data_IF_816916779987
#
_entry.id   IF_816916779987
#
_cell.length_a   1.000
_cell.length_b   1.000
_cell.length_c   1.000
_cell.angle_alpha   90.00
_cell.angle_beta   90.00
_cell.angle_gamma   90.00
#
_symmetry.space_group_name_H-M   'P 1'
#
loop_
_entity.id
_entity.type
_entity.pdbx_description
1 polymer ?
#
# COMPACT_ATOMS: atom_id res chain seq x y z
N UNK A 1 1.06 33.66 12.12
CA UNK A 1 -0.19 33.19 11.67
C UNK A 1 0.18 31.69 11.76
N UNK A 2 -0.60 30.85 12.85
CA UNK A 2 -0.15 29.39 13.53
C UNK A 2 -0.73 28.74 12.40
N UNK A 3 -0.27 28.11 10.92
CA UNK A 3 -0.70 26.94 10.26
C UNK A 3 -1.17 25.75 10.65
N UNK A 4 -2.50 25.97 11.30
CA UNK A 4 -3.86 24.94 11.93
C UNK A 4 -3.39 23.18 10.78
N UNK A 5 -3.53 23.29 9.71
CA UNK A 5 -3.79 22.36 8.96
C UNK A 5 -3.31 21.22 9.41
N UNK A 6 -3.83 19.99 9.34
CA UNK A 6 -3.35 18.76 9.62
C UNK A 6 -2.40 18.42 8.49
N UNK A 7 -2.97 18.59 7.16
CA UNK A 7 -1.84 18.31 6.23
C UNK A 7 -1.16 19.54 5.41
N UNK A 8 -0.08 19.57 5.03
CA UNK A 8 1.06 20.32 4.16
C UNK A 8 1.29 20.03 2.65
N UNK A 9 1.34 20.60 1.91
CA UNK A 9 2.28 20.37 0.48
C UNK A 9 3.68 19.59 1.23
N UNK A 10 4.21 19.03 0.18
CA UNK A 10 5.25 18.63 0.07
C UNK A 10 6.26 19.74 0.05
N UNK A 11 6.20 20.31 -0.89
CA UNK A 11 6.88 21.98 -1.17
C UNK A 11 6.80 22.76 -0.14
N UNK A 12 6.12 22.63 0.98
CA UNK A 12 5.73 23.31 2.12
C UNK A 12 6.69 23.18 2.98
N UNK A 13 7.27 21.70 3.03
CA UNK A 13 8.39 21.42 4.26
C UNK A 13 8.72 22.10 5.28
N UNK A 14 9.84 22.44 4.02
CA UNK A 14 11.00 23.61 4.01
C UNK A 14 10.69 24.67 5.11
N UNK A 15 9.68 25.31 4.95
CA UNK A 15 8.90 26.51 5.20
C UNK A 15 8.46 26.43 6.14
N UNK A 16 7.98 25.40 6.56
CA UNK A 16 7.03 25.19 7.53
C UNK A 16 7.64 24.18 8.82
N UNK A 17 8.70 23.60 8.93
CA UNK A 17 9.40 22.99 9.57
C UNK A 17 11.04 23.00 9.53
N UNK A 18 11.35 22.31 10.64
CA UNK A 18 13.25 22.82 10.17
C UNK A 18 13.83 21.35 9.38
N UNK A 19 12.77 20.53 8.90
CA UNK A 19 13.10 19.30 8.04
C UNK A 19 13.35 19.89 6.62
N UNK A 20 14.21 19.50 5.89
CA UNK A 20 14.66 18.72 4.73
C UNK A 20 13.61 18.27 4.08
N UNK A 21 13.51 18.45 2.35
CA UNK A 21 12.44 17.53 1.49
C UNK A 21 13.35 16.09 1.38
N UNK A 22 14.51 16.24 1.59
CA UNK A 22 15.65 14.77 1.34
C UNK A 22 15.23 14.02 2.59
N UNK A 23 14.95 14.62 3.98
CA UNK A 23 14.89 13.83 5.33
C UNK A 23 13.43 13.13 5.30
N UNK A 24 12.70 13.87 4.57
CA UNK A 24 11.06 13.05 4.13
C UNK A 24 11.08 12.12 3.11
N UNK A 25 12.36 12.10 2.29
CA UNK A 25 12.12 11.01 1.22
C UNK A 25 13.18 10.10 1.71
N UNK A 26 13.76 10.43 2.43
CA UNK A 26 14.67 9.02 3.19
C UNK A 26 13.66 8.61 4.60
N UNK A 27 13.06 9.34 5.59
CA UNK A 27 11.87 8.76 5.89
C UNK A 27 10.75 7.46 5.22
N UNK A 28 10.38 8.42 4.04
CA UNK A 28 9.15 7.41 3.35
C UNK A 28 9.99 6.20 2.39
N UNK A 29 11.61 6.33 2.33
CA UNK A 29 12.19 4.93 1.69
C UNK A 29 12.28 3.73 2.73
N UNK A 30 12.45 4.49 3.73
CA UNK A 30 12.88 3.43 5.15
C UNK A 30 11.52 2.72 6.13
N UNK A 31 10.54 3.77 6.06
CA UNK A 31 9.45 3.01 7.17
C UNK A 31 8.11 2.54 5.99
N UNK A 32 8.33 2.74 4.99
CA UNK A 32 7.49 2.48 4.00
C UNK A 32 6.22 2.93 3.88
N UNK A 33 5.89 4.24 4.60
CA UNK A 33 4.69 5.11 5.39
C UNK A 33 3.71 5.83 3.79
N UNK A 34 2.70 5.24 3.67
CA UNK A 34 2.68 6.08 2.60
C UNK A 34 1.72 7.51 3.14
N UNK A 35 2.29 8.13 2.07
CA UNK A 35 1.77 9.48 1.55
C UNK A 35 0.09 10.23 1.37
N UNK A 36 0.07 11.11 1.89
CA UNK A 36 -1.38 11.36 1.20
C UNK A 36 -1.95 12.16 -0.24
N UNK A 37 -2.76 11.96 -0.54
CA UNK A 37 -3.57 12.95 -1.84
C UNK A 37 -4.94 13.46 -0.94
N UNK A 38 -5.10 14.56 -1.60
CA UNK A 38 -6.56 15.31 -1.92
C UNK A 38 -7.28 14.61 -3.03
N UNK A 39 -8.00 14.12 -3.05
CA UNK A 39 -8.88 13.81 -4.08
C UNK A 39 -10.36 14.46 -4.29
N UNK A 40 -11.14 14.43 -5.48
CA UNK A 40 -12.49 15.03 -6.03
C UNK A 40 -13.22 14.28 -6.48
N UNK A 41 -13.68 13.13 -6.21
CA UNK A 41 -14.13 11.93 -7.28
C UNK A 41 -15.50 11.40 -6.70
N UNK A 42 -16.25 11.40 -7.93
CA UNK A 42 -17.83 10.53 -8.12
C UNK A 42 -17.35 8.67 -8.11
N UNK A 43 -18.64 8.32 -7.68
CA UNK A 43 -18.50 6.86 -8.36
C UNK A 43 -17.64 5.91 -7.69
N UNK A 44 -16.71 6.59 -6.25
CA UNK A 44 -15.63 5.76 -6.16
C UNK A 44 -16.12 4.40 -5.47
N UNK A 45 -15.55 3.43 -5.63
CA UNK A 45 -16.11 2.39 -4.94
C UNK A 45 -15.50 1.83 -3.34
N UNK A 46 -15.90 1.94 -2.46
CA UNK A 46 -16.39 0.99 -1.36
C UNK A 46 -15.92 -0.22 -1.18
N UNK A 47 -14.65 -0.75 -0.56
CA UNK A 47 -14.25 -1.93 -0.33
C UNK A 47 -13.68 -2.95 0.99
N UNK A 48 -14.02 -4.26 0.81
CA UNK A 48 -13.43 -5.03 1.79
C UNK A 48 -11.86 -4.61 2.21
N UNK A 49 -11.55 -5.44 3.50
CA UNK A 49 -10.11 -5.52 3.45
C UNK A 49 -9.38 -6.55 2.76
N UNK A 50 -9.92 -7.17 2.04
CA UNK A 50 -9.12 -8.06 0.58
C UNK A 50 -9.02 -7.58 -0.32
N UNK A 51 -9.75 -6.24 -0.53
CA UNK A 51 -10.04 -5.38 -1.74
C UNK A 51 -10.40 -5.88 -2.66
N UNK A 52 -11.62 -7.13 -2.72
CA UNK A 52 -11.94 -7.63 -3.67
C UNK A 52 -13.64 -7.82 -3.94
N UNK A 53 -13.96 -7.50 -2.28
CA UNK A 53 -15.51 -7.20 -2.32
C UNK A 53 -16.19 -5.80 -2.25
N UNK A 54 -16.35 -5.69 -3.41
CA UNK A 54 -17.49 -4.15 -3.45
C UNK A 54 -18.86 -4.27 -2.92
N UNK A 55 -18.91 -3.27 -1.78
CA UNK A 55 -19.41 -3.10 -0.70
C UNK A 55 -20.23 -1.91 -0.98
N UNK A 56 -19.97 -0.99 -1.88
CA UNK A 56 -21.00 0.49 -1.93
C UNK A 56 -20.19 1.62 -3.26
N UNK A 57 -21.29 2.29 -3.98
CA UNK A 57 -20.64 3.80 -4.31
C UNK A 57 -20.80 4.73 -3.44
N UNK A 58 -19.80 5.42 -3.36
CA UNK A 58 -19.86 6.48 -2.85
C UNK A 58 -19.71 8.43 -3.60
N UNK A 59 -19.66 8.98 -3.18
CA UNK A 59 -18.50 10.39 -3.69
C UNK A 59 -18.04 11.15 -2.28
N UNK A 60 -16.84 11.42 -2.73
CA UNK A 60 -15.83 12.22 -2.07
C UNK A 60 -15.09 12.88 -1.98
N UNK A 61 -14.93 13.87 -1.23
CA UNK A 61 -13.81 15.22 -1.60
C UNK A 61 -13.29 14.86 -0.34
N UNK A 62 -11.69 14.74 -0.46
CA UNK A 62 -10.98 15.14 0.84
C UNK A 62 -9.62 14.00 0.61
N UNK A 63 -9.19 13.96 1.86
CA UNK A 63 -7.43 13.27 1.61
C UNK A 63 -7.83 11.73 1.71
N UNK A 64 -6.81 11.25 0.90
CA UNK A 64 -6.69 9.55 1.31
C UNK A 64 -5.64 9.21 1.41
N UNK A 65 -4.93 7.99 1.71
CA UNK A 65 -3.44 7.46 1.94
C UNK A 65 -3.18 6.72 0.68
N UNK A 66 -2.40 6.98 -0.03
CA UNK A 66 -1.46 6.44 -1.10
C UNK A 66 -0.90 5.24 -0.62
N UNK A 67 -0.35 3.97 -1.56
CA UNK A 67 0.31 3.22 -1.24
C UNK A 67 1.63 3.44 -1.35
N UNK A 68 2.45 2.64 -0.83
CA UNK A 68 4.03 2.95 -0.49
C UNK A 68 4.67 2.94 -2.38
N UNK A 69 4.23 2.54 -2.96
CA UNK A 69 4.47 2.34 -4.71
C UNK A 69 4.00 3.72 -5.30
N UNK A 70 2.85 3.86 -5.14
CA UNK A 70 2.38 5.05 -5.33
C UNK A 70 3.02 6.46 -4.98
N UNK A 71 3.34 6.41 -3.69
CA UNK A 71 4.09 7.75 -3.07
C UNK A 71 5.45 7.64 -3.44
N UNK A 72 6.53 6.57 -3.35
CA UNK A 72 7.47 6.10 -4.33
C UNK A 72 7.63 6.70 -5.79
N UNK A 73 6.83 6.99 -6.27
CA UNK A 73 7.01 7.35 -7.89
C UNK A 73 6.64 8.70 -7.66
N UNK A 74 5.72 9.16 -6.88
CA UNK A 74 5.33 10.46 -7.24
C UNK A 74 6.23 10.79 -6.10
N UNK A 75 7.18 11.07 -5.14
CA UNK A 75 7.81 11.61 -4.49
C UNK A 75 9.27 11.78 -4.75
N UNK A 76 9.52 10.48 -5.55
CA UNK A 76 11.03 10.20 -5.46
C UNK A 76 11.37 10.02 -6.94
N UNK A 77 10.65 9.65 -7.94
CA UNK A 77 11.00 9.32 -9.42
C UNK A 77 10.09 10.63 -9.72
N UNK A 78 9.36 11.69 -9.02
CA UNK A 78 8.04 12.90 -9.52
C UNK A 78 7.61 12.23 -10.59
N UNK A 79 7.29 11.20 -11.19
CA UNK A 79 6.74 10.65 -12.41
C UNK A 79 4.81 11.28 -11.98
N UNK A 80 4.45 11.46 -12.84
CA UNK A 80 2.50 11.12 -12.09
C UNK A 80 2.08 9.83 -12.46
N UNK A 81 0.86 9.48 -11.99
CA UNK A 81 0.90 7.87 -11.42
C UNK A 81 -0.56 8.30 -11.86
N UNK A 82 -1.42 6.64 -12.42
CA UNK A 82 -2.96 6.72 -12.36
C UNK A 82 -3.32 5.31 -10.90
N UNK A 83 -3.85 5.83 -9.97
CA UNK A 83 -4.05 5.41 -8.75
C UNK A 83 -5.59 4.62 -8.75
N UNK A 84 -5.34 3.31 -8.61
CA UNK A 84 -6.72 2.72 -8.62
C UNK A 84 -7.36 2.38 -7.56
N UNK A 85 -6.63 2.23 -6.11
CA UNK A 85 -6.38 1.81 -4.56
C UNK A 85 -6.12 2.60 -3.87
N UNK A 86 -6.74 3.08 -2.96
CA UNK A 86 -5.95 4.22 -1.74
C UNK A 86 -6.76 3.46 -0.49
N UNK A 87 -6.93 4.29 0.65
CA UNK A 87 -7.57 4.45 1.77
C UNK A 87 -8.15 5.79 2.40
N UNK A 88 -9.53 5.50 2.41
CA UNK A 88 -9.78 6.86 3.28
C UNK A 88 -9.71 7.36 3.85
N UNK A 89 -9.28 8.50 4.65
CA UNK A 89 -8.85 9.00 6.14
C UNK A 89 -10.02 9.50 6.41
N UNK A 90 -10.66 10.20 5.90
CA UNK A 90 -11.40 11.47 6.70
C UNK A 90 -13.43 10.98 6.29
N UNK A 91 -13.83 9.85 6.66
CA UNK A 91 -14.92 9.10 6.41
C UNK A 91 -15.74 10.18 6.53
N UNK A 92 -15.99 11.00 7.02
CA UNK A 92 -17.08 12.52 7.44
C UNK A 92 -17.53 12.97 6.17
N UNK A 93 -16.59 13.18 5.07
CA UNK A 93 -15.94 13.83 3.96
C UNK A 93 -17.17 12.84 2.90
N UNK A 94 -17.29 11.45 3.42
CA UNK A 94 -18.46 10.57 2.40
C UNK A 94 -19.36 11.42 2.44
N UNK A 95 -20.07 11.78 0.89
CA UNK A 95 -21.34 11.90 0.26
C UNK A 95 -22.21 10.97 -0.30
N UNK A 96 -23.14 10.87 -0.39
CA UNK A 96 -23.95 10.10 -1.36
C UNK A 96 -23.67 8.37 -1.55
N UNK A 97 -23.90 7.51 -0.54
CA UNK A 97 -23.71 6.19 -0.53
C UNK A 97 -24.49 5.48 -1.19
N UNK A 98 -24.24 4.15 -2.06
CA UNK A 98 -25.23 4.15 -2.95
C UNK A 98 -24.88 2.31 -2.71
N UNK A 99 -26.51 1.57 -3.16
CA UNK A 99 -25.85 0.52 -3.12
C UNK A 99 -25.60 0.05 -4.75
N UNK A 100 -24.61 -0.55 -4.52
CA UNK A 100 -24.08 -1.17 -5.78
C UNK A 100 -25.14 -1.99 -6.86
N UNK A 101 -25.78 -2.61 -5.83
CA UNK A 101 -26.62 -4.11 -6.62
C UNK A 101 -27.73 -3.18 -7.33
N UNK A 102 -28.23 -1.96 -7.12
CA UNK A 102 -29.60 -0.89 -7.31
C UNK A 102 -29.01 -0.30 -8.62
N UNK A 103 -27.54 0.52 -8.54
CA UNK A 103 -27.11 0.89 -9.30
C UNK A 103 -26.67 0.24 -11.00
N UNK A 104 -25.96 -1.21 -10.91
CA UNK A 104 -25.58 -2.27 -11.98
C UNK A 104 -26.30 -3.06 -11.80
N UNK A 105 -27.51 -3.39 -12.29
CA UNK A 105 -28.51 -4.51 -12.35
C UNK A 105 -28.30 -5.27 -12.86
N UNK A 106 -27.22 -5.39 -14.38
CA UNK A 106 -27.43 -6.02 -15.53
C UNK A 106 -25.61 -6.45 -15.62
N UNK A 107 -24.82 -5.82 -14.91
CA UNK A 107 -23.37 -6.17 -14.84
C UNK A 107 -23.24 -7.52 -14.59
N UNK A 108 -21.68 -7.85 -14.69
CA UNK A 108 -21.22 -9.47 -14.21
C UNK A 108 -20.03 -8.48 -13.12
N UNK A 109 -19.75 -9.20 -12.52
CA UNK A 109 -18.95 -8.70 -11.06
C UNK A 109 -17.37 -8.33 -11.66
N UNK A 110 -17.03 -8.77 -12.86
CA UNK A 110 -15.41 -7.80 -13.93
C UNK A 110 -14.08 -8.62 -12.80
N UNK A 111 -14.01 -7.35 -12.00
CA UNK A 111 -12.67 -7.03 -11.22
C UNK A 111 -12.60 -7.41 -9.80
N UNK A 112 -14.49 -7.80 -9.25
CA UNK A 112 -14.73 -7.62 -7.99
C UNK A 112 -15.18 -9.68 -8.17
N UNK A 113 -14.71 -9.84 -6.71
CA UNK A 113 -15.19 -11.38 -6.60
C UNK A 113 -16.51 -11.31 -6.11
N UNK A 114 -17.37 -10.49 -5.36
CA UNK A 114 -18.72 -10.33 -5.25
C UNK A 114 -19.13 -9.16 -4.82
N UNK A 115 -20.52 -8.16 -4.73
CA UNK A 115 -20.95 -7.25 -4.33
C UNK A 115 -21.89 -7.38 -3.22
N UNK A 116 -21.29 -7.22 -1.87
CA UNK A 116 -22.26 -7.25 -0.41
C UNK A 116 -22.87 -5.63 -0.40
N UNK A 117 -24.23 -5.77 0.06
CA UNK A 117 -24.48 -4.58 0.41
C UNK A 117 -23.99 -4.15 2.21
N UNK A 118 -23.55 -2.65 1.84
CA UNK A 118 -23.33 -2.29 3.39
C UNK A 118 -24.28 -1.25 3.33
N UNK A 119 -24.72 -0.61 4.48
CA UNK A 119 -26.08 -0.13 4.71
C UNK A 119 -24.96 1.14 6.16
N UNK A 120 -24.94 2.10 5.58
CA UNK A 120 -24.15 3.04 6.55
C UNK A 120 -23.15 4.06 6.13
N UNK A 121 -23.12 5.19 6.87
CA UNK A 121 -21.76 6.19 6.60
C UNK A 121 -20.89 5.63 7.27
N UNK A 122 -19.71 5.63 6.48
CA UNK A 122 -18.43 4.79 7.51
C UNK A 122 -18.04 5.56 8.28
N UNK A 123 -18.03 5.37 9.35
CA UNK A 123 -16.92 5.96 11.17
C UNK A 123 -15.83 6.41 11.08
N UNK A 124 -15.21 5.05 10.18
CA UNK A 124 -13.60 5.11 10.20
C UNK A 124 -13.16 4.84 8.79
N UNK A 125 -11.41 4.90 8.86
CA UNK A 125 -11.55 4.36 7.96
C UNK A 125 -11.50 3.24 6.90
N UNK A 126 -11.29 3.36 5.56
CA UNK A 126 -11.52 2.19 4.49
C UNK A 126 -10.81 2.03 3.22
N UNK A 127 -11.00 0.96 2.84
CA UNK A 127 -10.47 0.96 1.35
C UNK A 127 -11.54 1.11 0.36
N UNK A 128 -10.98 1.86 -0.74
CA UNK A 128 -11.73 2.48 -1.86
C UNK A 128 -10.66 2.43 -3.08
N UNK A 129 -11.60 2.24 -4.00
CA UNK A 129 -10.96 2.21 -5.64
C UNK A 129 -11.56 3.49 -6.55
N UNK A 130 -10.86 3.62 -7.51
CA UNK A 130 -11.33 4.57 -8.36
C UNK A 130 -12.95 4.51 -8.68
N UNK A 131 -13.00 5.79 -9.47
CA UNK A 131 -14.28 5.51 -10.02
C UNK A 131 -14.87 3.57 -10.62
N UNK A 132 -16.10 3.25 -10.05
CA UNK A 132 -16.51 2.44 -10.70
C UNK A 132 -17.76 2.59 -11.70
N UNK A 133 -17.22 1.60 -12.65
CA UNK A 133 -17.83 1.75 -14.13
C UNK A 133 -18.23 0.57 -14.89
N UNK A 134 -19.07 0.77 -15.89
CA UNK A 134 -19.22 -0.72 -16.18
C UNK A 134 -18.53 -0.37 -17.55
N UNK A 135 -17.82 -1.37 -17.80
CA UNK A 135 -16.77 -1.77 -18.86
C UNK A 135 -17.42 -2.98 -20.14
N UNK A 136 -17.37 -2.46 -21.21
CA UNK A 136 -17.68 -3.49 -22.31
C UNK A 136 -16.52 -4.46 -22.19
N UNK A 137 -16.99 -5.63 -22.63
CA UNK A 137 -15.63 -6.65 -22.69
C UNK A 137 -14.46 -6.72 -23.21
N UNK A 138 -15.03 -5.98 -24.83
CA UNK A 138 -13.56 -5.39 -25.28
C UNK A 138 -12.95 -4.45 -24.81
N UNK A 139 -13.16 -3.34 -24.06
CA UNK A 139 -12.13 -2.58 -23.45
C UNK A 139 -11.56 -2.56 -22.54
N UNK A 140 -12.40 -3.80 -21.09
CA UNK A 140 -11.31 -4.47 -20.41
C UNK A 140 -10.46 -5.31 -21.26
N UNK A 141 -10.75 -6.15 -22.15
CA UNK A 141 -9.72 -7.09 -22.53
C UNK A 141 -8.57 -6.33 -23.20
N UNK A 142 -8.85 -4.89 -23.90
CA UNK A 142 -7.94 -4.21 -24.44
C UNK A 142 -6.77 -3.20 -23.41
N UNK A 143 -7.48 -3.28 -22.30
CA UNK A 143 -6.62 -2.61 -20.74
C UNK A 143 -5.78 -3.47 -20.31
N UNK A 144 -5.96 -4.95 -20.49
CA UNK A 144 -5.67 -5.99 -19.56
C UNK A 144 -4.27 -6.30 -20.58
N UNK A 145 -4.43 -6.17 -21.66
CA UNK A 145 -3.58 -6.57 -22.89
C UNK A 145 -2.39 -5.30 -22.83
N UNK A 146 -2.91 -3.99 -22.94
CA UNK A 146 -1.91 -3.00 -22.48
C UNK A 146 -1.10 -2.80 -21.44
N UNK A 147 -1.54 -3.32 -20.43
CA UNK A 147 -0.74 -3.71 -19.11
C UNK A 147 0.24 -4.55 -19.37
N UNK A 148 0.53 -5.65 -19.68
CA UNK A 148 1.79 -6.45 -20.41
C UNK A 148 2.39 -6.03 -21.37
N UNK A 149 3.95 -5.32 -20.52
CA UNK A 149 5.20 -5.09 -20.97
C UNK A 149 5.14 -5.16 -22.58
N UNK A 150 5.72 -4.81 -23.24
CA UNK A 150 5.93 -4.60 -24.98
C UNK A 150 7.23 -5.17 -25.18
N UNK A 151 8.06 -6.11 -23.91
CA UNK A 151 8.72 -7.31 -23.81
C UNK A 151 8.36 -8.79 -23.90
N UNK A 152 7.12 -9.04 -23.62
CA UNK A 152 6.49 -10.53 -23.86
C UNK A 152 5.60 -10.94 -25.33
N UNK A 153 5.64 -9.48 -25.75
CA UNK A 153 4.72 -9.85 -27.16
C UNK A 153 5.73 -10.34 -27.92
N UNK A 154 7.34 -10.40 -28.07
CA UNK A 154 7.89 -11.26 -29.27
C UNK A 154 7.60 -12.70 -29.37
N UNK A 155 7.08 -13.43 -28.10
CA UNK A 155 7.68 -14.96 -28.72
C UNK A 155 6.58 -15.81 -28.58
N UNK A 156 4.76 -15.50 -28.35
CA UNK A 156 4.14 -16.49 -29.23
C UNK A 156 3.03 -15.65 -29.73
N UNK A 157 2.64 -16.44 -30.87
CA UNK A 157 1.89 -16.29 -32.45
C UNK A 157 0.57 -16.10 -32.24
N UNK A 158 -0.10 -16.05 -33.06
CA UNK A 158 -1.85 -16.01 -33.78
C UNK A 158 -2.51 -14.94 -33.42
N UNK A 159 -2.61 -14.10 -34.27
CA UNK A 159 -4.41 -13.60 -34.51
C UNK A 159 -4.99 -12.86 -33.40
N UNK A 160 -4.75 -11.76 -32.94
CA UNK A 160 -5.34 -10.79 -31.80
C UNK A 160 -6.92 -10.37 -32.69
N UNK A 161 -7.16 -10.74 -33.95
CA UNK A 161 -8.16 -10.60 -34.68
C UNK A 161 -9.67 -11.47 -34.11
N UNK A 162 -9.12 -12.60 -34.32
CA UNK A 162 -10.68 -14.12 -33.81
C UNK A 162 -10.66 -14.06 -32.64
N UNK A 163 -10.05 -13.83 -31.09
CA UNK A 163 -10.39 -13.61 -29.86
C UNK A 163 -11.12 -12.45 -29.90
N UNK A 164 -10.61 -11.36 -30.50
CA UNK A 164 -11.44 -10.03 -30.55
C UNK A 164 -13.02 -10.35 -30.95
N UNK A 165 -12.85 -11.23 -32.13
CA UNK A 165 -14.58 -11.07 -32.96
C UNK A 165 -15.40 -11.75 -31.49
N UNK A 166 -14.83 -13.27 -31.19
CA UNK A 166 -15.87 -14.14 -31.09
C UNK A 166 -15.98 -13.06 -29.28
N UNK A 167 -15.54 -11.74 -28.92
CA UNK A 167 -16.11 -11.37 -27.54
C UNK A 167 -16.90 -10.43 -28.48
N UNK A 168 -16.40 -9.41 -29.35
CA UNK A 168 -17.46 -8.51 -30.22
C UNK A 168 -18.49 -9.34 -30.58
N UNK A 169 -19.04 -10.19 -30.29
CA UNK A 169 -20.34 -10.87 -30.75
C UNK A 169 -21.23 -10.80 -29.40
N UNK A 170 -20.82 -11.08 -27.85
CA UNK A 170 -21.64 -10.52 -26.81
C UNK A 170 -21.47 -9.34 -26.16
N UNK A 171 -23.01 -8.54 -26.52
CA UNK A 171 -22.95 -7.55 -25.46
C UNK A 171 -22.98 -7.63 -23.88
N UNK A 172 -22.16 -7.74 -23.59
CA UNK A 172 -22.20 -7.92 -22.03
C UNK A 172 -20.84 -6.70 -21.03
N UNK A 173 -21.48 -6.09 -20.23
CA UNK A 173 -20.88 -5.39 -19.18
C UNK A 173 -20.44 -5.70 -17.86
N UNK A 174 -19.08 -5.96 -17.93
CA UNK A 174 -18.84 -6.22 -16.32
C UNK A 174 -18.27 -4.63 -15.63
N UNK A 175 -18.28 -4.68 -14.41
CA UNK A 175 -17.72 -3.80 -13.46
C UNK A 175 -16.24 -3.60 -13.38
N UNK A 176 -15.65 -2.88 -13.75
CA UNK A 176 -14.53 -1.85 -13.64
C UNK A 176 -14.14 -1.16 -13.27
N UNK A 177 -13.09 -0.85 -12.66
CA UNK A 177 -12.67 0.50 -12.24
C UNK A 177 -11.62 1.08 -13.32
N UNK A 178 -12.18 2.80 -12.69
CA UNK A 178 -11.48 3.76 -13.65
C UNK A 178 -9.74 4.14 -13.02
N UNK A 179 -9.67 5.23 -13.01
CA UNK A 179 -7.98 5.65 -12.15
C UNK A 179 -7.99 6.94 -11.86
N UNK A 180 -7.48 7.23 -10.82
CA UNK A 180 -7.32 8.80 -10.29
C UNK A 180 -5.67 8.88 -10.79
N UNK A 181 -5.84 9.97 -12.10
CA UNK A 181 -4.16 10.66 -12.55
C UNK A 181 -4.18 11.46 -11.31
N UNK A 182 -2.71 11.11 -10.39
CA UNK A 182 -2.38 12.27 -9.31
C UNK A 182 -0.52 12.31 -10.12
N UNK A 183 -0.42 13.78 -9.55
CA UNK A 183 0.99 14.55 -9.90
C UNK A 183 1.60 14.73 -8.53
N UNK A 184 3.00 14.85 -8.67
CA UNK A 184 3.85 14.78 -7.56
C UNK A 184 3.14 16.28 -6.58
N UNK A 185 2.92 17.17 -6.65
CA UNK A 185 2.46 18.32 -6.24
C UNK A 185 1.07 18.27 -5.60
N UNK A 186 0.75 17.26 -5.47
CA UNK A 186 -0.93 16.63 -5.34
C UNK A 186 -0.73 16.17 -3.71
N UNK A 187 0.68 15.75 -3.65
CA UNK A 187 0.96 14.67 -2.79
C UNK A 187 0.64 15.72 -1.17
N UNK A 188 0.59 15.29 -0.39
CA UNK A 188 0.61 16.02 0.88
C UNK A 188 1.08 15.51 1.96
N UNK A 189 1.66 15.64 3.07
CA UNK A 189 2.36 15.29 4.30
C UNK A 189 0.83 15.22 5.89
N UNK A 190 1.00 14.25 6.40
CA UNK A 190 0.61 14.40 7.32
C UNK A 190 1.68 15.18 8.41
N UNK A 191 1.00 16.12 9.26
CA UNK A 191 2.04 16.99 10.41
C UNK A 191 2.08 15.97 11.87
N UNK A 192 0.80 15.37 11.62
CA UNK A 192 0.53 14.04 12.80
C UNK A 192 2.02 13.24 12.69
N UNK A 193 2.36 12.86 12.03
CA UNK A 193 3.04 11.07 11.49
C UNK A 193 4.77 12.43 11.40
N UNK A 194 4.62 13.47 10.41
CA UNK A 194 6.13 14.43 10.61
C UNK A 194 6.47 14.48 11.80
N UNK A 195 5.57 14.69 13.29
CA UNK A 195 5.68 15.24 14.89
C UNK A 195 6.20 13.88 15.34
N UNK A 196 5.37 12.66 14.98
CA UNK A 196 5.50 11.33 15.02
C UNK A 196 7.37 11.03 15.24
N UNK A 197 7.48 10.97 13.65
CA UNK A 197 8.14 10.27 13.09
C UNK A 197 9.96 11.58 13.80
N UNK A 198 9.64 12.88 13.89
CA UNK A 198 11.10 13.59 13.49
C UNK A 198 10.85 14.37 15.02
N UNK A 199 9.95 14.28 15.75
CA UNK A 199 9.62 15.03 17.49
C UNK A 199 9.97 16.55 16.71
N UNK A 200 9.03 17.08 15.95
CA UNK A 200 8.57 18.27 15.60
C UNK A 200 7.72 18.70 16.78
N UNK A 201 8.41 19.64 17.76
CA UNK A 201 7.48 20.96 17.89
C UNK A 201 7.59 21.60 17.65
N UNK A 202 6.79 22.47 16.79
CA UNK A 202 6.05 23.88 15.70
C UNK A 202 6.91 24.88 16.48
N UNK A 203 8.03 25.60 15.62
CA UNK A 203 8.59 26.45 15.64
C UNK A 203 8.24 27.57 16.16
N UNK A 204 8.00 28.09 17.20
CA UNK A 204 7.22 29.61 17.61
C UNK A 204 8.47 30.57 16.83
N UNK A 205 7.69 31.81 16.26
CA UNK A 205 8.24 32.63 14.99
C UNK A 205 9.17 33.61 15.73
N UNK A 206 9.81 33.79 17.00
CA UNK A 206 10.31 33.90 17.81
C UNK A 206 12.03 33.44 17.67
N UNK A 207 12.80 33.80 16.84
CA UNK A 207 13.85 33.45 16.49
C UNK A 207 15.05 34.01 17.81
N UNK A 208 15.17 33.02 18.67
CA UNK A 208 16.34 32.96 19.40
C UNK A 208 17.35 31.64 19.24
N UNK A 209 18.23 31.29 18.60
CA UNK A 209 18.51 30.15 18.48
C UNK A 209 19.53 30.12 19.58
N UNK A 210 19.30 29.48 20.57
CA UNK A 210 20.45 28.89 22.16
C UNK A 210 20.44 27.58 21.61
N UNK A 211 21.72 27.28 20.49
CA UNK A 211 22.82 27.12 20.78
C UNK A 211 23.31 25.99 21.53
N UNK A 212 23.73 24.90 19.74
CA UNK A 212 24.76 23.50 20.25
C UNK A 212 24.32 22.82 21.19
N UNK A 213 23.58 22.03 21.24
CA UNK A 213 24.11 20.46 21.77
C UNK A 213 23.87 19.49 20.43
N UNK A 214 24.76 19.52 19.71
CA UNK A 214 25.14 17.83 18.90
C UNK A 214 25.87 16.94 19.66
N UNK A 215 24.55 16.59 20.35
CA UNK A 215 25.16 15.24 21.14
C UNK A 215 23.84 14.62 21.63
N UNK A 216 23.68 13.27 21.50
CA UNK A 216 22.46 12.26 22.58
C UNK A 216 21.19 12.63 22.09
N UNK A 217 20.89 11.78 20.85
CA UNK A 217 20.01 10.81 20.20
C UNK A 217 19.83 9.83 21.51
N UNK A 218 19.10 10.59 23.39
CA UNK A 218 18.92 9.41 24.00
C UNK A 218 17.58 8.59 23.31
N UNK A 219 17.54 7.98 22.91
CA UNK A 219 16.93 6.65 22.85
C UNK A 219 16.46 6.38 24.09
N UNK A 220 15.28 6.09 24.64
CA UNK A 220 14.95 5.92 25.80
C UNK A 220 14.91 4.80 26.19
N UNK A 221 15.89 4.72 27.52
CA UNK A 221 16.60 3.85 28.01
C UNK A 221 15.07 3.04 28.85
N UNK A 222 14.75 1.85 27.82
CA UNK A 222 14.13 1.06 28.36
C UNK A 222 15.07 -0.29 29.27
N UNK A 223 15.60 -0.31 30.66
CA UNK A 223 16.57 -1.20 31.66
C UNK A 223 16.64 -2.22 30.75
N UNK A 224 18.08 -2.24 30.71
CA UNK A 224 18.81 -3.54 30.14
C UNK A 224 18.53 -4.87 31.44
N UNK A 225 18.13 -5.67 30.48
CA UNK A 225 17.92 -7.34 31.59
C UNK A 225 18.12 -8.54 30.11
N UNK A 226 19.46 -8.82 30.23
CA UNK A 226 19.78 -10.22 29.85
C UNK A 226 19.58 -10.18 27.77
N UNK A 227 21.09 -10.57 27.93
CA UNK A 227 20.85 -11.14 26.20
C UNK A 227 20.38 -10.55 24.95
N UNK A 228 21.50 -10.06 24.47
CA UNK A 228 20.95 -9.78 22.61
C UNK A 228 20.59 -11.03 22.05
N UNK A 229 19.58 -11.42 21.55
CA UNK A 229 19.21 -12.42 20.72
C UNK A 229 20.05 -11.77 19.34
N UNK A 230 20.53 -12.71 18.48
CA UNK A 230 21.85 -12.72 17.43
C UNK A 230 20.83 -12.10 16.12
N UNK A 231 20.99 -10.58 16.16
CA UNK A 231 19.91 -9.85 15.09
C UNK A 231 19.91 -10.41 13.72
N UNK A 232 18.94 -11.10 13.75
CA UNK A 232 18.16 -12.17 12.37
C UNK A 232 18.05 -11.00 11.47
N UNK A 233 19.59 -10.97 10.27
CA UNK A 233 19.75 -10.15 9.41
C UNK A 233 19.14 -10.64 8.46
N UNK A 234 18.30 -11.72 7.89
CA UNK A 234 17.86 -12.21 6.80
C UNK A 234 16.11 -11.38 6.37
N UNK A 235 15.85 -10.88 5.79
CA UNK A 235 14.51 -9.78 5.38
C UNK A 235 13.66 -10.90 5.19
N UNK A 236 13.74 -12.05 4.73
CA UNK A 236 12.08 -13.11 4.78
C UNK A 236 11.75 -13.48 6.33
N UNK A 237 13.17 -13.22 7.04
CA UNK A 237 12.93 -14.58 8.04
C UNK A 237 12.60 -13.25 9.32
N UNK A 238 12.73 -11.99 8.82
CA UNK A 238 12.10 -10.53 9.89
C UNK A 238 10.65 -10.97 9.51
N UNK A 239 10.39 -11.23 8.07
CA UNK A 239 8.76 -11.03 7.87
C UNK A 239 8.39 -12.08 8.63
N UNK A 240 8.53 -13.44 8.15
CA UNK A 240 8.01 -14.37 9.36
C UNK A 240 8.23 -14.27 10.55
N UNK A 241 9.42 -13.79 11.22
CA UNK A 241 9.30 -13.30 12.86
C UNK A 241 8.07 -12.47 13.26
N UNK A 242 7.37 -11.30 12.07
CA UNK A 242 6.20 -10.50 12.40
C UNK A 242 4.77 -11.23 12.10
N UNK A 243 4.79 -12.27 11.59
CA UNK A 243 3.81 -13.24 11.36
C UNK A 243 3.28 -13.90 12.60
N UNK A 244 4.52 -14.66 13.14
CA UNK A 244 4.65 -15.66 14.40
C UNK A 244 4.60 -14.41 15.19
N UNK A 245 4.63 -13.17 15.63
CA UNK A 245 4.05 -12.21 17.03
C UNK A 245 2.71 -12.37 17.21
N UNK A 246 2.30 -12.34 15.65
CA UNK A 246 0.62 -12.18 15.62
C UNK A 246 -0.05 -13.56 16.10
N UNK A 247 0.68 -14.82 15.53
CA UNK A 247 0.44 -15.85 15.64
C UNK A 247 1.24 -16.91 15.58
N UNK A 248 1.74 -17.20 17.17
CA UNK A 248 2.92 -18.24 17.52
C UNK A 248 2.48 -19.50 16.98
N UNK A 249 1.67 -20.03 16.83
CA UNK A 249 1.66 -21.49 16.26
C UNK A 249 1.34 -21.56 15.13
N UNK A 250 1.60 -20.44 13.91
CA UNK A 250 1.16 -20.91 12.87
C UNK A 250 1.69 -21.94 12.04
N UNK A 251 1.35 -22.28 11.40
CA UNK A 251 1.90 -24.05 10.26
C UNK A 251 2.68 -22.79 9.76
N UNK A 252 4.15 -24.01 8.85
CA UNK A 252 4.64 -23.06 7.29
C UNK A 252 3.39 -22.58 5.92
N UNK A 253 2.72 -23.35 6.25
CA UNK A 253 1.94 -22.99 4.97
C UNK A 253 0.89 -21.41 5.25
N UNK A 254 0.23 -21.60 6.45
CA UNK A 254 -0.24 -20.21 7.18
C UNK A 254 0.05 -19.05 7.30
N UNK A 255 1.89 -19.00 7.62
CA UNK A 255 2.63 -18.24 7.21
C UNK A 255 3.02 -17.42 5.84
N UNK A 256 2.92 -18.41 4.66
CA UNK A 256 3.51 -18.40 3.71
C UNK A 256 2.11 -17.67 2.88
N UNK A 257 1.22 -18.27 3.10
CA UNK A 257 -0.51 -17.63 3.10
C UNK A 257 -0.59 -16.05 3.23
N UNK A 258 -0.31 -16.00 4.89
CA UNK A 258 -0.57 -14.15 5.46
C UNK A 258 0.43 -13.65 4.97
N UNK A 259 2.04 -13.95 4.47
CA UNK A 259 2.75 -12.94 3.73
C UNK A 259 2.02 -12.72 2.37
N UNK A 260 1.43 -13.97 1.32
CA UNK A 260 0.96 -13.57 0.52
C UNK A 260 -0.26 -12.48 0.41
N UNK A 261 -0.87 -12.97 1.04
CA UNK A 261 -2.17 -12.08 1.47
C UNK A 261 -1.77 -10.74 1.89
N UNK A 262 -0.14 -9.84 2.83
CA UNK A 262 0.21 -9.39 2.95
C UNK A 262 1.07 -8.39 2.06
N UNK A 263 1.16 -9.19 1.06
CA UNK A 263 1.69 -8.62 -0.22
C UNK A 263 1.52 -8.45 -1.37
N UNK A 264 0.08 -9.05 -1.46
CA UNK A 264 -1.21 -8.45 -2.15
C UNK A 264 -2.07 -7.29 -1.83
N UNK A 265 -1.67 -6.45 -0.43
CA UNK A 265 -2.21 -5.41 0.20
C UNK A 265 -1.04 -4.43 -0.84
N UNK A 266 -1.20 -3.61 -1.19
CA UNK A 266 -0.89 -2.11 -1.77
C UNK A 266 -0.67 -1.17 -1.23
N UNK A 267 -1.34 -1.23 0.13
CA UNK A 267 -1.10 -0.10 1.41
C UNK A 267 -1.40 -0.75 2.61
N UNK A 268 -0.82 -0.94 3.66
CA UNK A 268 -0.73 -1.12 5.19
C UNK A 268 -0.25 -2.22 4.98
N UNK A 269 0.77 -2.59 4.62
CA UNK A 269 1.49 -4.19 4.74
C UNK A 269 1.86 -4.24 5.98
N UNK A 270 1.19 -5.69 7.26
CA UNK A 270 1.22 -5.59 8.54
C UNK A 270 2.80 -6.04 8.53
N UNK A 271 3.34 -7.38 7.40
CA UNK A 271 4.13 -8.40 7.64
C UNK A 271 5.72 -7.88 6.98
N UNK A 272 5.33 -7.55 5.59
CA UNK A 272 6.26 -7.19 4.89
C UNK A 272 6.49 -5.22 4.39
N UNK A 273 6.68 -4.71 5.36
CA UNK A 273 6.72 -3.29 5.58
C UNK A 273 7.54 -2.71 4.95
N UNK A 274 8.53 -3.20 4.67
CA UNK A 274 9.77 -2.42 4.09
C UNK A 274 9.67 -2.84 2.24
N UNK A 275 8.90 -3.55 2.25
CA UNK A 275 8.16 -4.12 0.46
C UNK A 275 9.64 -5.01 -0.19
N UNK A 276 10.26 -5.59 1.01
CA UNK A 276 11.18 -6.63 0.15
C UNK A 276 10.58 -7.45 -0.69
N UNK A 277 9.54 -7.35 -0.39
CA UNK A 277 8.85 -8.85 -1.35
C UNK A 277 8.47 -8.39 -2.92
N UNK A 278 9.22 -8.08 -4.20
CA UNK A 278 8.66 -7.81 -5.34
C UNK A 278 8.11 -8.64 -6.09
N UNK A 279 7.70 -9.94 -5.77
CA UNK A 279 6.70 -11.00 -6.53
C UNK A 279 6.69 -12.09 -5.38
N UNK A 280 5.33 -12.77 -5.52
CA UNK A 280 4.96 -13.90 -4.72
C UNK A 280 3.85 -14.74 -5.61
N UNK A 281 4.14 -15.64 -6.44
CA UNK A 281 3.34 -17.12 -6.94
C UNK A 281 2.56 -17.80 -5.93
N UNK A 282 2.08 -19.17 -6.21
CA UNK A 282 1.44 -19.81 -5.19
C UNK A 282 3.28 -20.77 -4.68
N UNK A 283 3.94 -21.13 -5.24
CA UNK A 283 4.76 -22.08 -5.14
C UNK A 283 6.70 -21.32 -4.64
N UNK A 284 6.50 -19.88 -5.01
CA UNK A 284 8.27 -18.98 -5.22
C UNK A 284 7.63 -17.78 -4.58
N UNK A 285 8.82 -17.06 -3.80
CA UNK A 285 8.82 -15.93 -3.46
C UNK A 285 9.86 -15.02 -3.96
N UNK A 286 9.78 -13.83 -4.39
CA UNK A 286 11.21 -12.80 -5.13
C UNK A 286 11.29 -12.03 -4.18
N UNK A 287 12.18 -11.87 -3.90
CA UNK A 287 12.54 -10.67 -2.34
C UNK A 287 14.10 -10.05 -2.92
N UNK A 288 14.33 -8.91 -2.36
CA UNK A 288 15.48 -8.09 -2.45
C UNK A 288 16.38 -8.52 -1.19
N UNK A 289 17.53 -8.37 -1.44
CA UNK A 289 18.35 -8.87 -0.30
C UNK A 289 18.45 -7.40 0.67
N UNK A 290 19.30 -7.52 1.60
CA UNK A 290 19.76 -5.58 2.30
C UNK A 290 20.71 -4.58 1.42
N UNK A 291 21.49 -5.60 0.27
CA UNK A 291 21.91 -4.91 -0.86
C UNK A 291 21.19 -4.08 -1.85
N UNK A 292 19.82 -4.33 -1.90
CA UNK A 292 18.65 -4.32 -2.56
C UNK A 292 19.12 -3.93 -4.66
N UNK A 293 20.54 -4.72 -5.09
CA UNK A 293 20.86 -5.02 -6.10
C UNK A 293 20.21 -6.37 -7.13
N UNK A 294 20.11 -7.15 -6.15
CA UNK A 294 19.98 -8.40 -6.47
C UNK A 294 18.53 -8.87 -6.55
N UNK A 295 17.68 -9.53 -7.40
CA UNK A 295 16.61 -10.43 -6.85
C UNK A 295 16.59 -11.26 -6.63
N UNK A 296 16.80 -12.03 -5.22
CA UNK A 296 16.40 -13.16 -4.81
C UNK A 296 15.24 -14.30 -5.20
N UNK A 297 15.39 -15.42 -5.36
CA UNK A 297 14.20 -15.81 -5.72
C UNK A 297 14.26 -17.34 -4.37
N UNK A 298 13.15 -17.39 -3.72
CA UNK A 298 13.21 -18.53 -2.68
C UNK A 298 11.30 -19.42 -3.08
N UNK A 299 11.75 -20.25 -2.68
CA UNK A 299 10.83 -21.64 -3.01
C UNK A 299 10.39 -22.12 -1.59
N UNK A 300 8.50 -22.55 -1.83
CA UNK A 300 8.21 -22.79 -0.72
C UNK A 300 8.92 -23.50 0.09
N UNK A 301 9.22 -24.16 -0.38
CA UNK A 301 10.10 -25.88 -0.11
C UNK A 301 11.51 -25.55 0.77
N UNK A 302 12.01 -24.54 0.18
CA UNK A 302 13.24 -23.55 0.90
C UNK A 302 12.41 -22.78 1.89
N UNK A 303 11.83 -22.08 2.14
CA UNK A 303 10.87 -21.46 3.23
C UNK A 303 10.64 -22.39 4.29
N UNK A 304 10.00 -23.59 4.07
CA UNK A 304 8.99 -24.19 4.76
C UNK A 304 10.14 -25.42 5.84
N UNK A 305 11.03 -25.51 5.28
CA UNK A 305 12.45 -26.30 5.49
C UNK A 305 13.43 -25.81 6.29
N UNK A 306 13.64 -24.68 5.61
CA UNK A 306 14.97 -23.63 6.28
C UNK A 306 14.38 -22.68 7.01
N UNK A 307 13.79 -21.82 6.43
CA UNK A 307 13.30 -20.69 7.12
C UNK A 307 12.92 -20.68 8.32
N UNK A 308 11.44 -21.26 8.03
CA UNK A 308 10.52 -21.25 9.39
C UNK A 308 10.93 -22.03 10.53
N UNK A 309 12.00 -23.12 10.05
CA UNK A 309 12.43 -23.93 11.58
C UNK A 309 13.20 -23.05 12.09
N UNK A 310 14.15 -22.25 11.20
CA UNK A 310 15.36 -21.75 12.03
C UNK A 310 14.53 -20.55 12.76
N UNK A 311 13.64 -20.08 12.13
CA UNK A 311 13.16 -18.59 13.42
C UNK A 311 12.35 -19.45 14.63
N UNK A 312 11.78 -20.18 14.20
CA UNK A 312 10.60 -21.01 15.34
C UNK A 312 12.02 -21.84 16.40
N UNK A 313 12.82 -22.19 16.00
CA UNK A 313 13.75 -22.73 16.79
C UNK A 313 14.97 -21.37 17.74
N UNK A 314 14.90 -20.08 17.19
CA UNK A 314 15.46 -19.50 17.80
C UNK A 314 14.41 -18.31 18.53
N UNK A 315 13.44 -18.51 18.29
CA UNK A 315 12.15 -17.96 19.24
C UNK A 315 11.90 -18.69 20.61
N UNK A 316 12.07 -20.40 20.04
CA UNK A 316 12.54 -20.82 21.40
C UNK A 316 13.66 -20.96 22.26
N UNK A 317 14.80 -20.78 22.17
CA UNK A 317 15.87 -20.78 22.19
C UNK A 317 15.94 -19.16 23.20
N UNK A 318 15.18 -18.17 22.48
CA UNK A 318 15.16 -17.05 23.43
C UNK A 318 13.82 -17.11 24.43
N UNK A 319 13.13 -17.71 24.06
CA UNK A 319 11.82 -17.43 25.42
C UNK A 319 12.46 -18.74 26.76
N UNK A 320 13.35 -19.10 26.51
CA UNK A 320 13.76 -19.81 27.85
C UNK A 320 14.73 -19.81 28.18
#
# INVERSE_FOLDING_TARGET
MEDIRKYIRVNEVEKLTSLTIEQVMDAVERDGNGLHAFISEQSLGMLDRTGKVLLGLFNYQGMVLLGHKATKKLLIEQEPINVKRFVVVEPEQVSQIWDCRNHFKDSRLGCFDSIEYFCGKPTKIFYACAPVTEVSDHMAAMTEIGSQSQEEMKQNYSNPFNILSDILSTKQTKLGTGFIGLKPHDLRLNKDWLNQMFGIEAISPNGLVNGLDSASLRLGSHKTNGLKPKIESHPIKQIILCVLESFPNAKPIDIWNSIKADYQLEVNRSYDKEGVISSMTSDTLFYFGKDKEVEKQLTYLHFRKNLVYTVKKTLKETSA
#
